data_IF_430704178915
#
_entry.id   IF_430704178915
#
_cell.length_a   1.000
_cell.length_b   1.000
_cell.length_c   1.000
_cell.angle_alpha   90.00
_cell.angle_beta   90.00
_cell.angle_gamma   90.00
#
_symmetry.space_group_name_H-M   'P 1'
#
loop_
_entity.id
_entity.type
_entity.pdbx_description
1 polymer ?
#
# COMPACT_ATOMS: atom_id res chain seq x y z
N UNK A 1 29.29 1.76 6.72
CA UNK A 1 28.25 2.57 6.29
C UNK A 1 27.16 1.39 6.19
N UNK A 2 27.30 0.42 5.50
CA UNK A 2 26.05 -0.67 5.31
C UNK A 2 25.87 -1.64 5.76
N UNK A 3 26.49 -1.88 6.72
CA UNK A 3 26.76 -2.76 8.40
C UNK A 3 25.22 -2.65 8.69
N UNK A 4 25.32 -1.61 9.43
CA UNK A 4 23.85 -1.27 10.55
C UNK A 4 22.53 -0.86 9.75
N UNK A 5 22.92 -0.82 8.10
CA UNK A 5 21.04 -0.58 7.16
C UNK A 5 21.07 -2.09 7.05
N UNK A 6 22.02 -2.63 6.97
CA UNK A 6 21.80 -4.57 6.38
C UNK A 6 21.32 -5.07 7.84
N UNK A 7 21.46 -4.54 9.06
CA UNK A 7 21.58 -5.06 10.05
C UNK A 7 19.81 -4.61 10.53
N UNK A 8 19.55 -3.29 10.21
CA UNK A 8 18.38 -2.94 10.15
C UNK A 8 17.23 -3.18 9.39
N UNK A 9 17.28 -3.44 8.11
CA UNK A 9 16.69 -4.11 7.08
C UNK A 9 16.57 -5.93 7.14
N UNK A 10 17.18 -6.48 7.86
CA UNK A 10 17.39 -8.07 8.42
C UNK A 10 16.31 -8.34 9.79
N UNK A 11 16.30 -7.03 10.51
CA UNK A 11 15.29 -6.69 11.74
C UNK A 11 14.12 -6.71 11.22
N UNK A 12 13.54 -6.14 10.44
CA UNK A 12 12.61 -6.01 9.67
C UNK A 12 11.79 -6.83 8.83
N UNK A 13 12.91 -7.37 8.07
CA UNK A 13 12.22 -8.80 7.48
C UNK A 13 12.11 -9.85 8.62
N UNK A 14 12.74 -9.88 9.54
CA UNK A 14 12.96 -11.04 10.98
C UNK A 14 11.12 -10.53 11.60
N UNK A 15 11.36 -9.21 11.66
CA UNK A 15 9.39 -8.69 12.21
C UNK A 15 8.61 -9.14 11.46
N UNK A 16 8.66 -8.98 10.44
CA UNK A 16 7.38 -9.16 9.36
C UNK A 16 7.64 -10.88 9.05
N UNK A 17 8.14 -11.44 9.49
CA UNK A 17 8.24 -12.92 8.84
C UNK A 17 7.40 -13.03 10.49
N UNK A 18 7.82 -12.68 11.76
CA UNK A 18 7.18 -13.21 13.22
C UNK A 18 5.68 -12.69 13.11
N UNK A 19 5.63 -11.58 12.79
CA UNK A 19 4.02 -10.91 12.40
C UNK A 19 3.21 -11.70 11.35
N UNK A 20 3.47 -12.55 10.55
CA UNK A 20 3.02 -13.52 9.76
C UNK A 20 1.90 -14.26 10.87
N UNK A 21 0.97 -14.30 10.89
CA UNK A 21 0.05 -15.02 11.50
C UNK A 21 0.50 -16.66 11.04
N UNK A 22 1.31 -17.16 11.64
CA UNK A 22 1.51 -18.41 11.86
C UNK A 22 0.54 -19.42 11.77
N UNK A 23 0.07 -19.40 10.18
CA UNK A 23 -1.29 -20.56 10.15
C UNK A 23 -1.45 -21.26 10.69
N UNK A 24 -2.23 -21.28 12.26
CA UNK A 24 -2.51 -22.77 13.13
C UNK A 24 -2.78 -23.15 12.11
N UNK A 25 -2.50 -24.33 11.96
CA UNK A 25 -2.96 -25.77 11.45
C UNK A 25 -3.76 -26.27 12.75
N UNK A 26 -3.69 -26.16 13.87
CA UNK A 26 -5.05 -26.21 14.74
C UNK A 26 -6.01 -25.60 13.94
N UNK A 27 -6.79 -26.82 13.68
CA UNK A 27 -8.15 -26.74 13.04
C UNK A 27 -9.33 -25.88 14.35
N UNK A 28 -9.54 -24.73 13.80
CA UNK A 28 -10.24 -23.90 14.92
C UNK A 28 -11.18 -24.54 15.18
N UNK A 29 -11.26 -24.77 16.46
CA UNK A 29 -12.79 -26.05 16.90
C UNK A 29 -14.05 -25.85 16.46
N UNK A 30 -14.37 -24.09 16.84
CA UNK A 30 -15.12 -23.56 16.76
C UNK A 30 -15.27 -21.95 16.17
N UNK A 31 -15.24 -22.53 14.15
CA UNK A 31 -15.67 -21.16 13.78
C UNK A 31 -16.87 -20.38 13.95
N UNK A 32 -17.18 -19.61 14.51
CA UNK A 32 -18.06 -18.85 14.97
C UNK A 32 -18.35 -17.64 13.74
N UNK A 33 -19.64 -17.51 12.93
CA UNK A 33 -19.19 -16.21 12.19
C UNK A 33 -19.16 -14.80 13.20
N UNK A 34 -18.39 -14.17 12.35
CA UNK A 34 -18.27 -12.65 12.86
C UNK A 34 -19.78 -12.23 13.17
N UNK A 35 -20.32 -11.41 14.78
CA UNK A 35 -21.57 -11.00 14.32
C UNK A 35 -21.28 -9.38 14.16
N UNK A 36 -22.43 -8.62 13.61
CA UNK A 36 -22.29 -7.40 13.07
C UNK A 36 -21.79 -6.59 14.27
N UNK A 37 -22.05 -6.27 15.20
CA UNK A 37 -21.67 -5.61 16.33
C UNK A 37 -19.87 -5.86 17.22
N UNK A 38 -19.13 -6.83 16.82
CA UNK A 38 -18.36 -7.21 16.88
C UNK A 38 -17.17 -6.25 16.87
N UNK A 39 -17.30 -5.70 15.72
CA UNK A 39 -16.37 -4.73 15.21
C UNK A 39 -16.53 -3.04 15.22
N UNK A 40 -15.64 -2.03 15.65
CA UNK A 40 -16.35 -1.08 15.09
C UNK A 40 -16.32 -0.62 13.90
N UNK A 41 -17.18 0.12 13.69
CA UNK A 41 -17.48 0.46 11.80
C UNK A 41 -16.57 1.30 11.78
N UNK A 42 -15.64 2.35 12.37
CA UNK A 42 -14.53 2.78 11.41
C UNK A 42 -13.57 1.61 10.97
N UNK A 43 -13.23 0.70 11.86
CA UNK A 43 -12.57 -0.25 11.39
C UNK A 43 -12.71 -1.02 10.06
N UNK A 44 -14.25 -1.58 9.72
CA UNK A 44 -14.10 -1.77 8.64
C UNK A 44 -13.78 -0.65 7.38
N UNK A 45 -14.10 0.37 7.55
CA UNK A 45 -13.67 1.81 6.74
C UNK A 45 -12.27 1.99 6.58
N UNK A 46 -11.59 1.35 7.36
CA UNK A 46 -9.87 1.76 7.57
C UNK A 46 -9.50 0.42 6.94
N UNK A 47 -9.84 -0.65 6.77
CA UNK A 47 -9.76 -1.55 6.18
C UNK A 47 -10.20 -2.12 4.86
N UNK A 48 -11.49 -1.36 4.40
CA UNK A 48 -11.45 -0.58 3.35
C UNK A 48 -10.16 0.05 2.48
N UNK A 49 -9.71 1.20 3.10
CA UNK A 49 -8.90 1.62 2.71
C UNK A 49 -7.36 1.13 2.29
N UNK A 50 -7.33 0.78 3.28
CA UNK A 50 -6.03 -0.54 3.38
C UNK A 50 -6.05 -1.26 2.03
N UNK A 51 -6.97 -2.11 1.44
CA UNK A 51 -7.52 -3.03 0.90
C UNK A 51 -6.94 -2.54 -0.56
N UNK A 52 -8.03 -1.25 -0.75
CA UNK A 52 -7.76 -0.22 -2.31
C UNK A 52 -6.38 0.24 -2.00
N UNK A 53 -6.12 0.73 -0.86
CA UNK A 53 -4.49 1.45 -1.43
C UNK A 53 -3.30 0.23 -1.89
N UNK A 54 -3.25 -0.92 -1.17
CA UNK A 54 -2.21 -1.78 -1.52
C UNK A 54 -3.02 -2.63 -2.55
N UNK A 55 -4.19 -2.79 -2.60
CA UNK A 55 -4.67 -3.47 -4.20
C UNK A 55 -4.49 -2.85 -5.05
N UNK A 56 -4.30 -1.20 -5.07
CA UNK A 56 -4.00 -0.26 -6.61
C UNK A 56 -2.66 -0.19 -6.73
N UNK A 57 -1.52 -0.43 -5.82
CA UNK A 57 -0.23 -0.05 -5.93
C UNK A 57 0.42 -0.59 -7.15
N UNK A 58 -0.14 -2.37 -7.39
CA UNK A 58 0.93 -2.89 -8.96
C UNK A 58 0.35 -2.22 -9.79
N UNK A 59 -0.99 -1.50 -10.30
CA UNK A 59 -1.46 -0.70 -11.15
C UNK A 59 -0.80 0.81 -11.33
N UNK A 60 -0.87 1.49 -9.88
CA UNK A 60 -0.31 2.52 -9.90
C UNK A 60 1.10 2.52 -10.59
N UNK A 61 1.62 1.95 -9.46
CA UNK A 61 3.52 1.68 -9.71
C UNK A 61 3.75 1.19 -11.42
N UNK A 62 3.38 0.55 -12.07
CA UNK A 62 3.30 0.33 -13.50
C UNK A 62 3.27 1.62 -14.72
N UNK A 63 1.30 2.01 -14.18
CA UNK A 63 1.60 3.53 -14.78
C UNK A 63 2.52 4.78 -14.94
N UNK A 64 2.58 4.23 -13.22
CA UNK A 64 3.90 5.89 -13.17
C UNK A 64 4.82 5.64 -13.91
N UNK A 65 5.53 4.23 -13.62
CA UNK A 65 6.90 3.83 -14.48
C UNK A 65 6.39 4.29 -15.87
N UNK A 66 5.32 3.77 -16.42
CA UNK A 66 5.40 4.25 -17.80
C UNK A 66 5.54 5.72 -18.19
N UNK A 67 4.52 6.41 -17.47
CA UNK A 67 4.30 8.21 -17.13
C UNK A 67 5.50 8.61 -17.40
N UNK A 68 6.02 8.06 -16.39
CA UNK A 68 7.51 8.89 -15.90
C UNK A 68 8.53 8.70 -17.04
N UNK A 69 8.51 7.43 -17.45
CA UNK A 69 9.59 7.14 -18.70
C UNK A 69 9.13 7.87 -19.78
N UNK A 70 8.28 8.58 -20.17
CA UNK A 70 6.93 8.81 -21.38
C UNK A 70 7.42 10.24 -21.18
N UNK A 71 7.32 11.14 -20.06
CA UNK A 71 7.49 12.40 -19.77
C UNK A 71 9.32 12.86 -20.12
N UNK A 72 9.91 12.15 -19.30
CA UNK A 72 11.23 12.30 -19.44
C UNK A 72 11.87 11.98 -21.00
N UNK A 73 11.56 10.65 -21.89
CA UNK A 73 12.07 10.66 -22.64
C UNK A 73 11.65 11.00 -24.25
N UNK A 74 10.25 10.83 -23.85
CA UNK A 74 9.73 11.37 -25.09
C UNK A 74 9.20 13.04 -25.40
N UNK A 75 8.97 13.73 -23.97
CA UNK A 75 8.59 14.58 -24.14
C UNK A 75 9.75 15.78 -23.26
N UNK A 76 10.67 15.52 -23.10
CA UNK A 76 11.75 16.29 -22.81
C UNK A 76 11.84 16.87 -21.64
N UNK A 77 10.69 16.25 -20.35
CA UNK A 77 10.34 16.77 -18.79
C UNK A 77 11.74 16.86 -18.20
N UNK A 78 12.02 18.09 -17.30
CA UNK A 78 13.13 18.00 -16.23
C UNK A 78 13.59 16.92 -15.60
N UNK A 79 14.65 16.29 -15.12
CA UNK A 79 15.06 15.34 -14.54
C UNK A 79 14.94 16.14 -12.98
N UNK A 80 13.98 15.68 -12.38
CA UNK A 80 13.72 16.49 -11.23
C UNK A 80 14.82 15.77 -9.76
N UNK A 81 14.67 14.14 -10.47
CA UNK A 81 15.42 13.93 -9.39
C UNK A 81 16.57 13.12 -9.93
N UNK A 82 17.80 13.06 -9.25
CA UNK A 82 19.25 11.99 -9.29
C UNK A 82 18.94 11.03 -10.02
N UNK A 83 19.56 10.03 -11.02
CA UNK A 83 18.60 8.56 -11.20
C UNK A 83 19.32 7.62 -9.78
N UNK A 84 19.57 7.89 -9.17
CA UNK A 84 20.07 6.83 -7.71
C UNK A 84 18.59 7.37 -6.77
N UNK A 85 17.99 8.39 -6.89
CA UNK A 85 16.35 7.98 -6.23
C UNK A 85 15.26 8.17 -7.18
N UNK A 86 15.59 7.95 -8.65
CA UNK A 86 14.05 7.79 -9.63
C UNK A 86 13.26 6.62 -9.11
N UNK A 87 13.17 5.63 -8.30
CA UNK A 87 12.54 4.50 -7.57
C UNK A 87 11.93 4.96 -6.75
N UNK A 88 12.68 5.82 -5.69
CA UNK A 88 12.00 6.42 -4.68
C UNK A 88 11.05 7.42 -5.35
N UNK A 89 10.77 8.32 -6.35
CA UNK A 89 10.38 9.47 -6.58
C UNK A 89 9.35 8.53 -7.62
N UNK A 90 8.95 7.37 -8.27
CA UNK A 90 7.85 6.69 -8.77
C UNK A 90 7.00 6.18 -7.83
N UNK A 91 7.95 5.29 -6.69
CA UNK A 91 6.95 5.25 -5.87
C UNK A 91 5.98 5.88 -4.94
N UNK A 92 6.82 7.14 -4.80
CA UNK A 92 6.33 8.31 -4.01
C UNK A 92 5.09 8.77 -4.82
N UNK A 93 4.99 9.05 -6.40
CA UNK A 93 4.19 9.32 -7.37
C UNK A 93 2.95 8.05 -7.64
N UNK A 94 3.20 6.74 -7.10
CA UNK A 94 2.19 5.64 -7.30
C UNK A 94 1.32 6.05 -6.30
N UNK A 95 1.82 5.74 -4.55
CA UNK A 95 1.30 5.85 -3.66
C UNK A 95 0.64 6.90 -3.34
N UNK A 96 1.28 8.06 -3.99
CA UNK A 96 0.16 9.44 -3.90
C UNK A 96 -1.12 8.94 -4.33
N UNK A 97 -1.19 8.68 -6.13
CA UNK A 97 -1.95 8.35 -7.13
C UNK A 97 -3.24 7.54 -6.32
N UNK A 98 -2.50 6.33 -5.77
CA UNK A 98 -3.21 5.34 -4.92
C UNK A 98 -3.82 5.55 -3.64
N UNK A 99 -3.55 6.69 -3.32
CA UNK A 99 -3.90 7.82 -1.95
C UNK A 99 -5.06 8.51 -2.07
N UNK A 100 -5.09 8.93 -3.55
CA UNK A 100 -6.21 9.61 -3.92
C UNK A 100 -7.18 8.91 -4.18
N UNK A 101 -7.29 7.60 -4.90
CA UNK A 101 -8.08 6.50 -5.27
C UNK A 101 -8.77 6.17 -3.78
N UNK A 102 -8.41 5.98 -2.96
CA UNK A 102 -8.54 5.33 -1.58
C UNK A 102 -9.59 7.08 -1.15
N UNK A 103 -8.86 8.31 -1.51
CA UNK A 103 -9.53 9.40 -0.66
C UNK A 103 -11.07 9.24 -1.44
N UNK A 104 -11.07 9.20 -2.96
CA UNK A 104 -12.15 9.38 -3.86
C UNK A 104 -13.04 8.17 -3.50
N UNK A 105 -12.71 6.75 -2.88
CA UNK A 105 -14.13 6.01 -2.40
C UNK A 105 -14.68 6.16 -0.97
N UNK A 106 -13.49 6.61 -0.31
CA UNK A 106 -13.92 6.98 0.81
C UNK A 106 -15.27 8.35 0.58
N UNK A 107 -14.65 9.52 0.06
CA UNK A 107 -15.91 10.82 -0.21
C UNK A 107 -17.13 9.72 -1.09
N UNK A 108 -16.91 8.91 -1.67
CA UNK A 108 -18.33 8.72 -2.61
C UNK A 108 -19.25 7.97 -1.70
N UNK A 109 -18.48 7.00 -0.54
CA UNK A 109 -19.04 5.69 0.51
C UNK A 109 -19.62 6.89 1.45
N UNK A 110 -19.23 7.68 1.81
CA UNK A 110 -19.97 8.65 2.86
C UNK A 110 -21.16 10.04 1.74
N UNK A 111 -21.00 9.83 0.70
CA UNK A 111 -22.35 10.27 0.04
C UNK A 111 -23.55 9.65 -0.18
N UNK A 112 -23.14 7.92 -0.31
CA UNK A 112 -24.28 7.21 -0.51
C UNK A 112 -24.59 6.67 1.00
N UNK A 113 -24.40 6.97 2.22
CA UNK A 113 -24.89 6.57 3.15
C UNK A 113 -26.01 8.03 4.29
N UNK A 114 -25.89 8.53 3.10
CA UNK A 114 -26.85 9.80 3.19
C UNK A 114 -28.26 9.62 2.42
#
# INVERSE_FOLDING_TARGET
MKKPILVLVLLCLAGAFILQPLAAADAVKDYEPYQKDEFPIWSGKVRRAEIIFFGSMPITLTATMLGYNLAVNQFGAAHITPDSRRMLTQVGIAAGISLGIVLVDFILGEMQEK
#
